data_IF_897697353770
#
_entry.id   IF_897697353770
#
_cell.length_a   1.000
_cell.length_b   1.000
_cell.length_c   1.000
_cell.angle_alpha   90.00
_cell.angle_beta   90.00
_cell.angle_gamma   90.00
#
_symmetry.space_group_name_H-M   'P 1'
#
loop_
_entity.id
_entity.type
_entity.pdbx_description
1 polymer ?
2 non-polymer ?
3 non-polymer ?
4 non-polymer ?
5 water ?
#
# COMPACT_ATOMS: atom_id res chain seq x y z
N UNK A 9 -18.63 -3.90 -16.53
CA UNK A 9 -17.19 -3.70 -16.71
C UNK A 9 -16.91 -2.66 -17.79
N UNK A 10 -17.90 -2.44 -18.66
CA UNK A 10 -17.77 -1.46 -19.72
C UNK A 10 -17.24 -0.13 -19.18
N UNK A 11 -17.18 -0.03 -17.85
CA UNK A 11 -16.64 1.18 -17.21
C UNK A 11 -15.17 1.35 -17.54
N UNK A 12 -14.72 0.68 -18.59
CA UNK A 12 -13.44 0.96 -19.21
C UNK A 12 -13.52 2.42 -19.62
N UNK A 13 -14.75 2.92 -19.78
CA UNK A 13 -14.93 4.25 -20.34
C UNK A 13 -15.13 5.48 -19.45
N UNK A 14 -15.36 5.31 -18.15
CA UNK A 14 -15.41 6.47 -17.28
C UNK A 14 -14.01 7.09 -17.11
N UNK A 15 -12.95 6.30 -17.31
CA UNK A 15 -11.58 6.82 -17.20
C UNK A 15 -10.98 7.03 -18.58
N UNK A 16 -10.63 8.28 -18.86
CA UNK A 16 -10.03 8.66 -20.13
C UNK A 16 -8.54 8.37 -20.03
N UNK A 17 -8.04 7.40 -20.82
CA UNK A 17 -6.64 6.98 -20.66
C UNK A 17 -5.61 8.01 -21.11
N UNK A 18 -6.05 9.06 -21.81
CA UNK A 18 -5.10 10.07 -22.30
C UNK A 18 -5.11 11.37 -21.51
N UNK A 19 -6.06 11.52 -20.61
CA UNK A 19 -6.19 12.74 -19.86
C UNK A 19 -5.24 12.74 -18.68
N UNK A 20 -4.60 13.87 -18.42
CA UNK A 20 -3.89 14.05 -17.16
C UNK A 20 -4.83 14.75 -16.20
N UNK A 21 -5.34 13.98 -15.25
CA UNK A 21 -6.34 14.46 -14.30
C UNK A 21 -5.69 15.20 -13.14
N UNK A 22 -6.45 16.08 -12.48
CA UNK A 22 -5.99 16.58 -11.19
C UNK A 22 -6.10 15.46 -10.15
N UNK A 23 -5.37 15.60 -9.06
CA UNK A 23 -5.42 14.62 -7.98
C UNK A 23 -6.84 14.50 -7.42
N UNK A 24 -7.55 15.62 -7.32
CA UNK A 24 -8.92 15.55 -6.81
C UNK A 24 -9.88 14.87 -7.78
N UNK A 25 -9.71 15.12 -9.08
CA UNK A 25 -10.51 14.42 -10.08
C UNK A 25 -10.28 12.91 -9.96
N UNK A 26 -9.00 12.53 -9.82
CA UNK A 26 -8.66 11.12 -9.73
C UNK A 26 -9.26 10.47 -8.49
N UNK A 27 -9.21 11.17 -7.35
CA UNK A 27 -9.81 10.66 -6.11
C UNK A 27 -11.30 10.40 -6.31
N UNK A 28 -11.98 11.32 -6.98
CA UNK A 28 -13.40 11.15 -7.24
C UNK A 28 -13.69 10.01 -8.21
N UNK A 29 -12.84 9.82 -9.22
CA UNK A 29 -12.98 8.70 -10.14
C UNK A 29 -12.78 7.35 -9.45
N UNK A 30 -11.85 7.31 -8.51
CA UNK A 30 -11.66 6.11 -7.69
C UNK A 30 -12.95 5.68 -7.02
N UNK A 31 -13.60 6.63 -6.35
CA UNK A 31 -14.80 6.33 -5.59
C UNK A 31 -16.01 6.05 -6.47
N UNK A 32 -15.98 6.57 -7.69
CA UNK A 32 -17.09 6.35 -8.62
C UNK A 32 -17.05 4.93 -9.15
N UNK A 33 -15.85 4.37 -9.27
CA UNK A 33 -15.67 3.10 -9.96
C UNK A 33 -15.35 1.91 -9.06
N UNK A 34 -15.13 2.19 -7.77
CA UNK A 34 -14.75 1.15 -6.83
C UNK A 34 -15.78 0.03 -6.79
N UNK A 35 -15.34 -1.22 -6.78
CA UNK A 35 -16.27 -2.32 -6.53
C UNK A 35 -16.90 -2.11 -5.17
N UNK A 36 -18.16 -2.51 -5.06
CA UNK A 36 -18.86 -2.36 -3.79
C UNK A 36 -18.69 -3.59 -2.92
N UNK A 37 -18.15 -4.66 -3.49
CA UNK A 37 -18.18 -5.94 -2.82
C UNK A 37 -17.21 -5.99 -1.64
N UNK A 38 -16.09 -5.30 -1.78
CA UNK A 38 -15.07 -5.25 -0.74
C UNK A 38 -14.26 -3.98 -0.91
N UNK A 39 -13.48 -3.61 0.09
CA UNK A 39 -12.74 -2.33 0.08
C UNK A 39 -11.39 -2.51 -0.56
N UNK A 40 -11.16 -1.85 -1.69
CA UNK A 40 -9.89 -1.99 -2.40
C UNK A 40 -8.84 -1.00 -1.90
N UNK A 41 -7.57 -1.41 -1.94
CA UNK A 41 -6.48 -0.51 -1.66
C UNK A 41 -6.20 0.34 -2.90
N UNK A 42 -5.97 1.62 -2.70
CA UNK A 42 -5.63 2.54 -3.78
C UNK A 42 -4.13 2.77 -3.69
N UNK A 43 -3.44 2.66 -4.83
CA UNK A 43 -2.01 2.92 -4.84
C UNK A 43 -1.67 4.03 -5.82
N UNK A 44 -0.49 4.63 -5.62
CA UNK A 44 0.08 5.54 -6.59
C UNK A 44 1.29 4.84 -7.19
N UNK A 45 1.38 4.86 -8.52
CA UNK A 45 2.54 4.35 -9.25
C UNK A 45 3.19 5.51 -9.99
N UNK A 46 4.51 5.59 -9.95
CA UNK A 46 5.22 6.61 -10.70
C UNK A 46 6.36 5.98 -11.49
N UNK A 47 6.62 6.56 -12.66
CA UNK A 47 7.80 6.22 -13.44
C UNK A 47 8.83 7.28 -13.13
N UNK A 48 10.00 6.84 -12.67
CA UNK A 48 11.03 7.75 -12.17
C UNK A 48 12.16 7.98 -13.15
N UNK A 49 12.70 9.19 -13.14
CA UNK A 49 13.88 9.53 -13.93
C UNK A 49 15.14 9.11 -13.21
N UNK A 50 15.35 7.79 -13.12
CA UNK A 50 16.53 7.23 -12.49
C UNK A 50 17.05 6.08 -13.33
N UNK A 51 18.31 5.73 -13.12
CA UNK A 51 18.88 4.53 -13.70
C UNK A 51 18.73 3.44 -12.62
N UNK A 52 17.81 2.48 -12.82
CA UNK A 52 17.49 1.52 -11.75
C UNK A 52 18.61 0.51 -11.49
N UNK A 53 19.63 0.49 -12.34
CA UNK A 53 20.76 -0.43 -12.17
C UNK A 53 21.92 0.20 -11.41
N UNK A 54 21.77 1.44 -10.97
CA UNK A 54 22.81 2.04 -10.14
C UNK A 54 22.29 2.40 -8.76
N UNK A 55 22.98 1.86 -7.76
CA UNK A 55 22.51 1.90 -6.39
C UNK A 55 22.46 3.32 -5.85
N UNK A 56 23.32 4.19 -6.35
CA UNK A 56 23.29 5.59 -5.89
C UNK A 56 22.07 6.36 -6.37
N UNK A 57 21.28 5.78 -7.26
CA UNK A 57 20.03 6.41 -7.66
C UNK A 57 18.80 5.64 -7.20
N UNK A 58 18.98 4.67 -6.30
CA UNK A 58 17.86 4.00 -5.64
C UNK A 58 17.00 5.01 -4.91
N UNK A 59 15.69 4.80 -4.94
CA UNK A 59 14.76 5.63 -4.17
C UNK A 59 14.09 4.75 -3.16
N UNK A 60 14.37 5.01 -1.88
CA UNK A 60 13.81 4.22 -0.79
C UNK A 60 13.56 5.12 0.39
N UNK A 61 12.46 4.90 1.08
CA UNK A 61 12.11 5.73 2.20
C UNK A 61 10.72 5.45 2.71
N UNK A 62 10.16 6.40 3.45
CA UNK A 62 8.82 6.24 3.97
C UNK A 62 7.96 7.44 3.66
N UNK A 63 6.65 7.21 3.62
CA UNK A 63 5.68 8.29 3.52
C UNK A 63 4.87 8.30 4.80
N UNK A 64 4.70 9.48 5.37
CA UNK A 64 3.89 9.66 6.57
C UNK A 64 2.51 10.13 6.12
N UNK A 65 1.63 9.19 5.84
CA UNK A 65 0.33 9.56 5.28
C UNK A 65 -0.48 10.30 6.32
N UNK A 66 -1.07 11.45 5.93
CA UNK A 66 -1.82 12.23 6.92
C UNK A 66 -3.14 11.57 7.36
N UNK A 67 -3.63 10.59 6.60
CA UNK A 67 -4.86 9.90 6.97
C UNK A 67 -4.74 8.38 6.92
N UNK A 68 -5.30 7.70 7.91
CA UNK A 68 -5.44 6.26 7.86
C UNK A 68 -4.35 5.43 8.49
N UNK A 69 -3.28 6.06 8.99
CA UNK A 69 -2.22 5.33 9.68
C UNK A 69 -2.19 5.68 11.16
N UNK A 70 -1.17 5.22 11.87
CA UNK A 70 -0.99 5.57 13.27
C UNK A 70 -1.77 4.68 14.22
N UNK A 71 -2.00 5.20 15.43
CA UNK A 71 -2.62 4.39 16.47
C UNK A 71 -3.94 3.77 16.04
N UNK A 72 -4.71 4.52 15.25
CA UNK A 72 -6.03 4.06 14.81
C UNK A 72 -6.02 2.81 13.95
N UNK A 73 -4.93 2.57 13.22
CA UNK A 73 -4.86 1.39 12.36
C UNK A 73 -4.92 0.15 13.21
N UNK A 74 -5.86 -0.74 12.90
CA UNK A 74 -5.93 -2.01 13.60
C UNK A 74 -5.06 -3.01 12.85
N UNK A 75 -3.89 -3.29 13.39
CA UNK A 75 -2.92 -4.18 12.78
C UNK A 75 -3.11 -5.59 13.27
N UNK A 76 -3.17 -6.53 12.32
CA UNK A 76 -3.11 -7.94 12.65
C UNK A 76 -1.73 -8.44 12.32
N UNK A 77 -1.04 -9.02 13.29
CA UNK A 77 0.24 -9.65 13.04
C UNK A 77 0.08 -11.15 13.11
N UNK A 78 0.54 -11.84 12.06
CA UNK A 78 0.52 -13.30 12.02
C UNK A 78 1.94 -13.79 12.17
N UNK A 79 2.17 -14.66 13.14
CA UNK A 79 3.52 -15.12 13.42
C UNK A 79 3.49 -16.51 14.03
N UNK A 80 4.63 -16.97 14.49
CA UNK A 80 4.77 -18.33 14.95
C UNK A 80 5.74 -18.31 16.10
N UNK A 81 5.49 -19.18 17.08
CA UNK A 81 6.41 -19.36 18.18
C UNK A 81 6.72 -18.08 18.93
N UNK A 82 8.00 -17.84 19.11
CA UNK A 82 8.48 -16.73 19.92
C UNK A 82 8.00 -15.36 19.40
N UNK A 83 7.83 -15.24 18.08
CA UNK A 83 7.51 -13.94 17.49
C UNK A 83 6.08 -13.48 17.81
N UNK A 84 5.22 -14.40 18.22
CA UNK A 84 3.90 -14.03 18.69
C UNK A 84 4.02 -13.10 19.90
N UNK A 85 4.88 -13.45 20.85
CA UNK A 85 5.06 -12.60 22.02
C UNK A 85 5.67 -11.24 21.65
N UNK A 86 6.58 -11.22 20.67
CA UNK A 86 7.16 -9.95 20.25
C UNK A 86 6.12 -9.07 19.60
N UNK A 87 5.24 -9.66 18.79
CA UNK A 87 4.17 -8.89 18.16
C UNK A 87 3.20 -8.31 19.21
N UNK A 88 2.86 -9.12 20.20
CA UNK A 88 2.03 -8.66 21.31
C UNK A 88 2.67 -7.48 22.05
N UNK A 89 3.97 -7.61 22.35
CA UNK A 89 4.65 -6.59 23.12
C UNK A 89 4.74 -5.28 22.34
N UNK A 90 4.88 -5.38 21.02
CA UNK A 90 4.96 -4.21 20.15
C UNK A 90 3.61 -3.50 19.96
N UNK A 91 2.53 -4.12 20.42
CA UNK A 91 1.24 -3.46 20.44
C UNK A 91 0.40 -3.66 19.19
N UNK A 92 0.60 -4.76 18.47
CA UNK A 92 -0.34 -5.11 17.41
C UNK A 92 -1.72 -5.29 18.05
N UNK A 93 -2.75 -4.75 17.39
CA UNK A 93 -4.12 -4.82 17.90
C UNK A 93 -4.61 -6.25 17.97
N UNK A 94 -4.24 -7.03 16.96
CA UNK A 94 -4.59 -8.44 16.91
C UNK A 94 -3.31 -9.19 16.59
N UNK A 95 -3.14 -10.33 17.24
CA UNK A 95 -2.02 -11.21 16.96
C UNK A 95 -2.55 -12.62 16.87
N UNK A 96 -2.09 -13.39 15.90
CA UNK A 96 -2.42 -14.79 15.87
C UNK A 96 -1.31 -15.62 15.27
N UNK A 97 -1.35 -16.92 15.54
CA UNK A 97 -0.55 -17.86 14.82
C UNK A 97 -1.34 -18.25 13.60
N UNK A 98 -0.94 -19.33 12.93
CA UNK A 98 -1.62 -19.74 11.72
C UNK A 98 -3.08 -20.11 11.98
N UNK A 99 -3.41 -20.38 13.23
CA UNK A 99 -4.79 -20.67 13.61
C UNK A 99 -5.73 -19.52 13.27
N UNK A 100 -5.19 -18.30 13.15
CA UNK A 100 -6.03 -17.15 12.86
C UNK A 100 -6.52 -17.17 11.41
N UNK A 101 -5.80 -17.89 10.55
CA UNK A 101 -6.19 -17.98 9.14
C UNK A 101 -7.62 -18.49 8.97
N UNK A 102 -7.99 -19.52 9.73
CA UNK A 102 -9.33 -20.07 9.62
C UNK A 102 -10.38 -19.03 10.04
N UNK A 103 -10.07 -18.25 11.07
CA UNK A 103 -10.99 -17.23 11.54
C UNK A 103 -11.26 -16.21 10.44
N UNK A 104 -10.21 -15.85 9.69
CA UNK A 104 -10.37 -14.94 8.56
C UNK A 104 -11.20 -15.59 7.45
N UNK A 105 -10.97 -16.87 7.20
CA UNK A 105 -11.76 -17.60 6.21
C UNK A 105 -13.24 -17.68 6.60
N UNK A 106 -13.51 -17.59 7.91
CA UNK A 106 -14.89 -17.64 8.40
C UNK A 106 -15.58 -16.28 8.39
N UNK A 107 -14.84 -15.23 8.05
CA UNK A 107 -15.43 -13.92 7.89
C UNK A 107 -15.02 -12.86 8.89
N UNK A 108 -13.99 -13.14 9.69
CA UNK A 108 -13.48 -12.14 10.62
C UNK A 108 -12.58 -11.18 9.86
N UNK A 109 -12.90 -9.89 9.90
CA UNK A 109 -12.13 -8.88 9.18
C UNK A 109 -12.04 -7.57 9.95
N UNK A 110 -11.89 -7.65 11.27
CA UNK A 110 -11.83 -6.44 12.11
C UNK A 110 -10.54 -5.64 11.90
N UNK A 111 -9.56 -6.25 11.25
CA UNK A 111 -8.27 -5.61 11.05
C UNK A 111 -8.21 -4.75 9.79
N UNK A 112 -7.31 -3.77 9.78
CA UNK A 112 -7.14 -2.84 8.66
C UNK A 112 -5.85 -3.12 7.88
N UNK A 113 -4.93 -3.85 8.52
CA UNK A 113 -3.64 -4.12 7.92
C UNK A 113 -3.15 -5.46 8.46
N UNK A 114 -2.33 -6.15 7.66
CA UNK A 114 -1.76 -7.43 8.06
C UNK A 114 -0.25 -7.39 7.86
N UNK A 115 0.48 -7.84 8.87
CA UNK A 115 1.93 -8.02 8.77
C UNK A 115 2.25 -9.44 9.24
N UNK A 116 3.39 -9.97 8.84
CA UNK A 116 3.67 -11.38 9.10
C UNK A 116 5.15 -11.67 9.15
N UNK A 117 5.50 -12.75 9.84
CA UNK A 117 6.87 -13.25 9.77
C UNK A 117 7.03 -14.18 8.55
N UNK A 118 8.26 -14.37 8.09
CA UNK A 118 8.44 -15.18 6.88
C UNK A 118 7.94 -16.62 7.02
N UNK A 119 7.99 -17.17 8.24
CA UNK A 119 7.69 -18.59 8.38
C UNK A 119 6.21 -18.92 8.22
N UNK A 120 5.34 -17.92 8.27
CA UNK A 120 3.92 -18.19 8.06
C UNK A 120 3.42 -17.82 6.68
N UNK A 121 4.27 -17.24 5.84
CA UNK A 121 3.81 -16.69 4.57
C UNK A 121 3.40 -17.70 3.51
N UNK A 122 3.94 -18.92 3.57
CA UNK A 122 3.48 -19.96 2.67
C UNK A 122 2.00 -20.23 2.90
N UNK A 123 1.64 -20.43 4.16
CA UNK A 123 0.26 -20.69 4.55
C UNK A 123 -0.66 -19.48 4.32
N UNK A 124 -0.17 -18.30 4.66
CA UNK A 124 -0.97 -17.09 4.46
C UNK A 124 -1.27 -16.88 2.98
N UNK A 125 -0.23 -16.97 2.15
CA UNK A 125 -0.37 -16.78 0.72
C UNK A 125 -1.28 -17.81 0.07
N UNK A 126 -1.15 -19.07 0.49
CA UNK A 126 -1.91 -20.16 -0.10
C UNK A 126 -3.39 -20.12 0.27
N UNK A 127 -3.69 -19.84 1.52
CA UNK A 127 -5.06 -19.87 1.99
C UNK A 127 -5.78 -18.54 1.88
N UNK A 128 -5.03 -17.44 1.98
CA UNK A 128 -5.65 -16.12 2.03
C UNK A 128 -5.32 -15.26 0.82
N UNK A 129 -4.52 -15.81 -0.09
CA UNK A 129 -4.16 -15.10 -1.30
C UNK A 129 -5.37 -14.50 -1.98
N UNK A 130 -6.42 -15.31 -2.13
CA UNK A 130 -7.60 -14.90 -2.90
C UNK A 130 -8.52 -13.96 -2.12
N UNK A 131 -8.24 -13.78 -0.83
CA UNK A 131 -9.04 -12.91 0.03
C UNK A 131 -8.33 -11.60 0.32
N UNK A 132 -7.10 -11.69 0.80
CA UNK A 132 -6.32 -10.50 1.13
C UNK A 132 -5.79 -9.84 -0.12
N UNK A 133 -5.52 -10.66 -1.13
CA UNK A 133 -4.94 -10.18 -2.38
C UNK A 133 -5.76 -9.10 -3.04
N UNK A 134 -7.01 -9.41 -3.40
CA UNK A 134 -7.85 -8.44 -4.10
C UNK A 134 -8.12 -7.20 -3.26
N UNK A 135 -7.98 -7.32 -1.93
CA UNK A 135 -8.13 -6.21 -1.00
C UNK A 135 -6.85 -5.42 -0.78
N UNK A 136 -5.73 -5.93 -1.28
CA UNK A 136 -4.45 -5.26 -1.12
C UNK A 136 -3.87 -5.42 0.28
N UNK A 137 -4.35 -6.43 1.00
CA UNK A 137 -3.94 -6.63 2.40
C UNK A 137 -2.90 -7.74 2.59
N UNK A 138 -2.31 -8.21 1.50
CA UNK A 138 -1.30 -9.27 1.58
C UNK A 138 0.05 -8.68 1.95
N UNK A 139 0.64 -9.17 3.05
CA UNK A 139 1.99 -8.77 3.44
C UNK A 139 2.99 -9.13 2.34
N UNK A 140 4.06 -8.35 2.24
CA UNK A 140 5.08 -8.57 1.24
C UNK A 140 6.41 -8.00 1.73
N UNK A 141 7.51 -8.78 1.62
CA UNK A 141 8.77 -8.23 2.12
C UNK A 141 9.20 -6.94 1.42
N UNK A 142 8.91 -6.80 0.13
CA UNK A 142 9.29 -5.57 -0.59
C UNK A 142 8.53 -4.34 -0.11
N UNK A 143 7.37 -4.54 0.53
CA UNK A 143 6.61 -3.45 1.11
C UNK A 143 7.01 -3.23 2.56
N UNK A 144 7.86 -4.09 3.08
CA UNK A 144 8.31 -4.02 4.47
C UNK A 144 7.29 -4.53 5.47
N UNK A 145 6.39 -5.41 5.03
CA UNK A 145 5.33 -5.90 5.90
C UNK A 145 5.49 -7.39 6.20
N UNK A 146 6.54 -8.00 5.66
CA UNK A 146 6.98 -9.33 6.06
C UNK A 146 8.41 -9.22 6.56
N UNK A 147 8.70 -9.79 7.72
CA UNK A 147 10.05 -9.80 8.25
C UNK A 147 10.12 -10.45 9.60
N UNK A 148 11.30 -10.87 10.02
CA UNK A 148 11.43 -11.43 11.37
C UNK A 148 11.41 -10.35 12.44
N UNK A 149 11.75 -9.12 12.07
CA UNK A 149 11.68 -7.99 12.98
C UNK A 149 10.24 -7.48 13.03
N UNK A 150 9.34 -8.35 13.49
CA UNK A 150 7.92 -8.04 13.40
C UNK A 150 7.52 -6.88 14.30
N UNK A 151 8.20 -6.74 15.44
CA UNK A 151 7.94 -5.61 16.31
C UNK A 151 8.26 -4.28 15.65
N UNK A 152 9.39 -4.20 14.98
CA UNK A 152 9.76 -2.98 14.27
C UNK A 152 8.76 -2.65 13.15
N UNK A 153 8.29 -3.67 12.45
CA UNK A 153 7.30 -3.48 11.40
C UNK A 153 6.00 -2.91 11.97
N UNK A 154 5.53 -3.47 13.08
CA UNK A 154 4.33 -2.99 13.74
C UNK A 154 4.52 -1.54 14.19
N UNK A 155 5.66 -1.25 14.81
CA UNK A 155 5.90 0.10 15.33
C UNK A 155 5.94 1.14 14.22
N UNK A 156 6.46 0.76 13.05
CA UNK A 156 6.56 1.70 11.94
C UNK A 156 5.16 2.13 11.47
N UNK A 157 4.26 1.16 11.35
CA UNK A 157 2.88 1.46 10.96
C UNK A 157 2.18 2.31 12.03
N UNK A 158 2.36 1.94 13.29
CA UNK A 158 1.76 2.71 14.39
C UNK A 158 2.34 4.12 14.51
N UNK A 159 3.56 4.31 14.00
CA UNK A 159 4.19 5.63 13.99
C UNK A 159 3.74 6.44 12.77
N UNK A 160 2.88 5.83 11.95
CA UNK A 160 2.26 6.52 10.83
C UNK A 160 3.04 6.48 9.52
N UNK A 161 3.88 5.47 9.34
CA UNK A 161 4.74 5.41 8.16
C UNK A 161 4.56 4.13 7.35
N UNK A 162 4.61 4.30 6.02
CA UNK A 162 4.73 3.13 5.17
C UNK A 162 5.91 3.29 4.23
N UNK A 163 6.46 2.14 3.86
CA UNK A 163 7.71 2.11 3.11
C UNK A 163 7.51 2.09 1.61
N UNK A 164 8.48 2.66 0.90
CA UNK A 164 8.51 2.55 -0.55
C UNK A 164 9.94 2.30 -1.04
N UNK A 165 10.05 1.67 -2.21
CA UNK A 165 11.33 1.42 -2.85
C UNK A 165 11.09 1.20 -4.33
N UNK A 166 11.94 1.78 -5.16
CA UNK A 166 11.77 1.60 -6.59
C UNK A 166 12.04 0.16 -7.00
N UNK A 167 11.49 -0.21 -8.14
CA UNK A 167 11.71 -1.56 -8.67
C UNK A 167 12.70 -1.53 -9.84
N UNK A 168 12.96 -2.69 -10.42
CA UNK A 168 14.02 -2.81 -11.43
C UNK A 168 13.65 -2.12 -12.75
N UNK A 169 12.39 -1.76 -12.91
CA UNK A 169 11.94 -1.04 -14.10
C UNK A 169 12.05 0.47 -13.95
N UNK A 170 12.50 0.94 -12.78
CA UNK A 170 12.56 2.36 -12.53
C UNK A 170 11.23 2.96 -12.14
N UNK A 171 10.27 2.11 -11.79
CA UNK A 171 8.98 2.56 -11.29
C UNK A 171 8.93 2.41 -9.78
N UNK A 172 7.94 3.02 -9.18
CA UNK A 172 7.74 2.92 -7.75
C UNK A 172 6.26 2.99 -7.43
N UNK A 173 5.85 2.34 -6.35
CA UNK A 173 4.46 2.41 -5.93
C UNK A 173 4.31 2.24 -4.44
N UNK A 174 3.22 2.80 -3.91
CA UNK A 174 2.88 2.62 -2.50
C UNK A 174 1.38 2.73 -2.36
N UNK A 175 0.82 2.02 -1.37
CA UNK A 175 -0.60 2.23 -1.05
C UNK A 175 -0.79 3.61 -0.42
N UNK A 176 -1.88 4.28 -0.78
CA UNK A 176 -2.12 5.61 -0.24
C UNK A 176 -3.50 5.73 0.42
N UNK A 177 -4.28 4.67 0.38
CA UNK A 177 -5.56 4.69 1.03
C UNK A 177 -6.42 3.54 0.60
N UNK A 178 -7.70 3.64 0.94
CA UNK A 178 -8.70 2.68 0.53
C UNK A 178 -9.76 3.40 -0.29
N UNK A 179 -10.45 2.66 -1.14
CA UNK A 179 -11.50 3.25 -1.96
C UNK A 179 -12.66 3.79 -1.12
N UNK A 180 -12.74 3.32 0.13
CA UNK A 180 -13.77 3.76 1.08
C UNK A 180 -13.49 5.13 1.70
N UNK A 181 -12.27 5.63 1.54
CA UNK A 181 -11.90 6.93 2.10
C UNK A 181 -12.72 8.06 1.46
N UNK A 182 -13.04 9.11 2.23
CA UNK A 182 -13.59 10.31 1.61
C UNK A 182 -12.58 10.82 0.58
N UNK A 183 -13.06 11.33 -0.55
CA UNK A 183 -12.12 11.68 -1.62
C UNK A 183 -11.12 12.74 -1.19
N UNK A 184 -11.49 13.66 -0.30
CA UNK A 184 -10.55 14.69 0.12
C UNK A 184 -9.37 14.07 0.90
N UNK A 185 -9.64 13.05 1.69
CA UNK A 185 -8.58 12.38 2.43
C UNK A 185 -7.69 11.56 1.50
N UNK A 186 -8.30 10.87 0.54
CA UNK A 186 -7.53 10.15 -0.46
C UNK A 186 -6.62 11.11 -1.22
N UNK A 187 -7.17 12.25 -1.63
CA UNK A 187 -6.38 13.25 -2.34
C UNK A 187 -5.22 13.72 -1.48
N UNK A 188 -5.48 14.01 -0.21
CA UNK A 188 -4.42 14.42 0.73
C UNK A 188 -3.30 13.39 0.78
N UNK A 189 -3.69 12.12 0.86
CA UNK A 189 -2.71 11.04 0.93
C UNK A 189 -1.90 10.89 -0.37
N UNK A 190 -2.56 11.08 -1.50
CA UNK A 190 -1.87 11.03 -2.78
C UNK A 190 -0.81 12.13 -2.85
N UNK A 191 -1.19 13.36 -2.49
CA UNK A 191 -0.22 14.46 -2.43
C UNK A 191 0.93 14.16 -1.48
N UNK A 192 0.62 13.59 -0.32
CA UNK A 192 1.65 13.28 0.65
C UNK A 192 2.68 12.31 0.05
N UNK A 193 2.22 11.29 -0.67
CA UNK A 193 3.17 10.35 -1.25
C UNK A 193 4.05 11.03 -2.30
N UNK A 194 3.44 11.88 -3.12
CA UNK A 194 4.20 12.62 -4.12
C UNK A 194 5.26 13.48 -3.43
N UNK A 195 4.90 14.18 -2.37
CA UNK A 195 5.88 15.00 -1.66
C UNK A 195 7.00 14.15 -1.05
N UNK A 196 6.65 12.98 -0.51
CA UNK A 196 7.68 12.09 0.04
C UNK A 196 8.64 11.63 -1.07
N UNK A 197 8.10 11.26 -2.22
CA UNK A 197 8.96 10.87 -3.34
C UNK A 197 9.90 12.00 -3.75
N UNK A 198 9.37 13.21 -3.90
CA UNK A 198 10.18 14.33 -4.33
C UNK A 198 11.30 14.62 -3.33
N UNK A 199 11.02 14.41 -2.04
CA UNK A 199 12.01 14.63 -1.00
C UNK A 199 13.15 13.61 -1.08
N UNK A 200 12.91 12.52 -1.81
CA UNK A 200 13.91 11.47 -1.96
C UNK A 200 14.57 11.42 -3.34
N UNK A 201 14.45 12.50 -4.10
CA UNK A 201 15.14 12.57 -5.39
C UNK A 201 16.64 12.40 -5.18
N UNK A 202 17.24 11.40 -5.86
CA UNK A 202 18.68 11.19 -5.63
C UNK A 202 19.55 12.28 -6.23
N UNK A 203 20.63 12.59 -5.54
CA UNK A 203 21.66 13.47 -6.08
C UNK A 203 22.30 12.75 -7.26
N UNK A 204 22.35 13.41 -8.40
CA UNK A 204 22.96 12.84 -9.58
C UNK A 204 21.96 12.41 -10.64
N UNK A 205 20.71 12.20 -10.22
CA UNK A 205 19.66 11.87 -11.17
C UNK A 205 19.37 13.10 -12.01
N UNK A 206 19.31 12.93 -13.33
CA UNK A 206 19.07 14.07 -14.20
C UNK A 206 17.76 13.95 -14.96
N UNK A 207 17.33 15.05 -15.56
CA UNK A 207 16.07 15.08 -16.26
C UNK A 207 14.91 14.99 -15.30
N UNK A 208 13.71 14.95 -15.85
CA UNK A 208 12.49 14.94 -15.06
C UNK A 208 12.44 13.73 -14.12
N UNK A 209 12.19 13.99 -12.84
CA UNK A 209 12.16 12.93 -11.84
C UNK A 209 10.84 12.17 -11.87
N UNK A 210 9.72 12.86 -11.72
CA UNK A 210 8.41 12.22 -11.82
C UNK A 210 7.96 12.29 -13.27
N UNK A 211 8.32 11.27 -14.04
CA UNK A 211 8.06 11.30 -15.48
C UNK A 211 6.57 11.12 -15.77
N UNK A 212 5.95 10.21 -15.03
CA UNK A 212 4.49 10.06 -15.08
C UNK A 212 4.05 9.50 -13.73
N UNK A 213 2.83 9.83 -13.33
CA UNK A 213 2.29 9.45 -12.04
C UNK A 213 0.84 9.04 -12.23
N UNK A 214 0.43 7.97 -11.56
CA UNK A 214 -0.89 7.39 -11.75
C UNK A 214 -1.49 6.96 -10.42
N UNK A 215 -2.81 7.03 -10.35
CA UNK A 215 -3.57 6.44 -9.25
C UNK A 215 -4.12 5.12 -9.76
N UNK A 216 -3.99 4.05 -8.97
CA UNK A 216 -4.21 2.69 -9.47
C UNK A 216 -4.91 1.82 -8.47
N UNK A 217 -5.41 0.69 -8.96
CA UNK A 217 -5.82 -0.46 -8.15
C UNK A 217 -5.39 -1.71 -8.91
N UNK A 218 -5.26 -2.84 -8.22
CA UNK A 218 -4.79 -4.05 -8.88
C UNK A 218 -5.71 -4.49 -10.03
N UNK A 219 -7.02 -4.35 -9.84
CA UNK A 219 -7.97 -4.86 -10.82
C UNK A 219 -8.53 -3.82 -11.80
N UNK A 220 -8.23 -2.55 -11.58
CA UNK A 220 -8.82 -1.49 -12.38
C UNK A 220 -7.85 -0.71 -13.25
N UNK A 221 -8.39 0.21 -14.06
CA UNK A 221 -7.58 1.06 -14.93
C UNK A 221 -6.84 2.10 -14.12
N UNK A 222 -5.72 2.57 -14.67
CA UNK A 222 -4.93 3.59 -14.01
C UNK A 222 -5.40 4.97 -14.45
N UNK A 223 -5.36 5.91 -13.51
CA UNK A 223 -5.73 7.29 -13.79
C UNK A 223 -4.49 8.15 -13.73
N UNK A 224 -4.09 8.73 -14.86
CA UNK A 224 -2.89 9.57 -14.86
C UNK A 224 -3.18 10.88 -14.16
N UNK A 225 -2.23 11.36 -13.35
CA UNK A 225 -2.43 12.59 -12.60
C UNK A 225 -1.29 13.59 -12.76
N UNK A 226 -1.63 14.87 -12.64
CA UNK A 226 -0.63 15.91 -12.54
C UNK A 226 -0.11 15.93 -11.10
N UNK A 227 1.17 15.59 -10.89
CA UNK A 227 1.64 15.48 -9.50
C UNK A 227 1.72 16.81 -8.76
N UNK A 228 1.55 17.93 -9.46
CA UNK A 228 1.59 19.24 -8.81
C UNK A 228 0.20 19.84 -8.62
N UNK A 229 -0.83 19.01 -8.75
CA UNK A 229 -2.21 19.45 -8.56
C UNK A 229 -2.75 19.09 -7.17
#
# INVERSE_FOLDING_TARGET
MPKHGKRYRALLEKVDPNKIYTIDEAAHLVKELATAKFDETVEVHAKLGIDPRRSDQNVRGTVSLPHGLGKQVRVLAIAKGEKIKEAEEAGADYVGGEEIIQKILDGWMDFDAVVATPDVMGAVGSKLGRILGPRGLLPNPKAGTVGFNIGEIIREIKAGRIEFRNDKTGAIHAPVGKASFPPEKLADNIRAFIRALEAHKPEGAKGTFLRSVYVTTVMGPSVRINPHS
#
